data_IF_808240737643
#
_entry.id   IF_808240737643
#
_cell.length_a   1.000
_cell.length_b   1.000
_cell.length_c   1.000
_cell.angle_alpha   90.00
_cell.angle_beta   90.00
_cell.angle_gamma   90.00
#
_symmetry.space_group_name_H-M   'P 1'
#
loop_
_entity.id
_entity.type
_entity.pdbx_description
1 polymer ?
#
# COMPACT_ATOMS: atom_id res chain seq x y z
N UNK A 1 -7.24 5.87 -0.55
CA UNK A 1 -6.21 4.66 -0.52
C UNK A 1 -4.69 5.70 -0.46
N UNK A 2 -4.40 7.10 -1.03
CA UNK A 2 -2.95 7.21 -1.13
C UNK A 2 -2.82 7.69 0.35
N UNK A 3 -3.62 8.05 1.25
CA UNK A 3 -3.28 8.62 2.54
C UNK A 3 -2.71 7.09 3.33
N UNK A 4 -3.55 6.29 2.73
CA UNK A 4 -3.12 5.14 4.09
C UNK A 4 -1.58 4.08 3.17
N UNK A 5 -1.32 4.58 2.03
CA UNK A 5 0.28 4.23 1.61
C UNK A 5 1.18 5.16 2.10
N UNK A 6 1.08 6.81 1.98
CA UNK A 6 1.61 7.63 2.71
C UNK A 6 2.06 7.33 4.01
N UNK A 7 0.63 6.74 4.67
CA UNK A 7 1.30 6.45 6.40
C UNK A 7 1.76 4.75 6.34
N UNK A 8 1.94 4.56 6.09
CA UNK A 8 2.90 2.53 5.81
C UNK A 8 3.84 3.06 5.19
N UNK A 9 4.30 3.87 4.17
CA UNK A 9 5.47 4.98 3.90
C UNK A 9 6.10 5.24 5.10
N UNK A 10 5.41 6.21 5.78
CA UNK A 10 6.16 7.08 6.72
C UNK A 10 6.16 6.18 8.09
N UNK A 11 5.71 4.98 8.45
CA UNK A 11 6.31 4.30 9.57
C UNK A 11 7.52 3.03 9.22
N UNK A 12 7.89 3.14 7.80
CA UNK A 12 9.12 2.44 7.60
C UNK A 12 10.01 3.60 7.23
N UNK A 13 10.02 4.70 7.59
CA UNK A 13 11.04 5.76 7.52
C UNK A 13 11.11 6.59 5.73
N UNK A 14 9.99 5.86 5.10
CA UNK A 14 9.83 6.03 3.52
C UNK A 14 8.77 7.09 3.58
N UNK A 15 9.61 7.85 2.38
CA UNK A 15 8.47 9.35 1.39
C UNK A 15 7.65 8.64 0.75
N UNK A 16 6.64 8.61 0.18
CA UNK A 16 5.58 8.61 -0.91
C UNK A 16 5.83 9.87 -1.33
N UNK A 17 6.85 10.34 -2.86
CA UNK A 17 6.48 10.85 -3.72
C UNK A 17 5.43 10.90 -4.51
N UNK A 18 4.81 10.16 -5.17
CA UNK A 18 3.96 10.08 -6.38
C UNK A 18 2.84 8.76 -5.72
N UNK A 19 1.70 8.78 -6.01
CA UNK A 19 0.70 8.16 -6.09
C UNK A 19 0.03 8.11 -7.13
N UNK A 20 -0.06 7.13 -8.19
CA UNK A 20 -0.80 7.14 -9.36
C UNK A 20 -1.74 5.64 -9.43
N UNK A 21 -2.99 5.39 -9.90
CA UNK A 21 -3.21 4.00 -10.17
C UNK A 21 -4.22 4.01 -11.36
N UNK A 22 -4.52 3.21 -11.53
CA UNK A 22 -5.43 2.48 -13.03
C UNK A 22 -6.29 1.47 -12.25
N UNK A 23 -7.58 1.02 -12.84
CA UNK A 23 -8.83 0.16 -12.58
C UNK A 23 -8.25 -0.93 -12.12
N UNK A 24 -7.06 -1.20 -12.27
CA UNK A 24 -6.55 -2.84 -11.97
C UNK A 24 -5.73 -2.92 -11.11
N UNK A 25 -4.55 -1.51 -11.38
CA UNK A 25 -3.29 -1.41 -10.22
C UNK A 25 -2.89 -0.27 -10.01
N UNK A 26 -1.95 0.07 -9.47
CA UNK A 26 -1.25 1.07 -8.39
C UNK A 26 0.05 1.70 -8.75
N UNK A 27 0.54 2.85 -9.01
CA UNK A 27 1.98 3.27 -9.25
C UNK A 27 2.18 3.93 -7.99
N UNK A 28 3.14 3.43 -7.36
CA UNK A 28 3.73 4.09 -6.26
C UNK A 28 5.41 4.82 -6.19
N UNK A 29 5.43 6.26 -6.56
CA UNK A 29 6.83 6.11 -6.48
C UNK A 29 7.26 6.84 -4.85
N UNK A 30 8.57 5.76 -4.55
CA UNK A 30 9.15 5.99 -3.04
C UNK A 30 10.34 6.09 -2.85
N UNK A 31 10.43 7.36 -2.40
CA UNK A 31 11.98 7.17 -1.57
C UNK A 31 12.39 6.77 -0.54
N UNK A 32 13.47 5.84 -0.06
CA UNK A 32 13.43 5.01 1.16
C UNK A 32 15.14 4.85 1.23
N UNK A 33 15.75 4.48 2.60
CA UNK A 33 16.87 4.56 2.72
C UNK A 33 17.41 3.18 2.80
N UNK A 34 18.60 2.93 2.64
CA UNK A 34 18.99 1.37 2.22
C UNK A 34 19.08 0.62 3.37
N UNK A 35 18.52 0.83 4.04
CA UNK A 35 18.26 -0.16 5.42
C UNK A 35 17.35 -0.39 5.37
N UNK A 36 16.00 -0.03 4.65
CA UNK A 36 14.94 -0.43 4.79
C UNK A 36 15.09 -1.73 3.84
N UNK A 37 14.38 -2.59 3.53
CA UNK A 37 13.84 -3.86 3.39
C UNK A 37 12.83 -3.68 2.47
N UNK A 38 13.03 -3.40 1.24
CA UNK A 38 11.84 -3.25 -0.08
C UNK A 38 10.74 -4.31 -0.04
N UNK A 39 11.41 -5.89 0.10
CA UNK A 39 9.89 -6.82 0.38
C UNK A 39 9.21 -6.14 1.82
N UNK A 40 9.83 -6.31 2.90
CA UNK A 40 9.14 -5.60 4.13
C UNK A 40 8.16 -4.65 3.87
N UNK A 41 8.31 -3.43 3.02
CA UNK A 41 7.71 -2.53 2.78
C UNK A 41 6.70 -3.01 1.88
N UNK A 42 6.91 -3.59 0.81
CA UNK A 42 5.77 -4.02 -0.59
C UNK A 42 4.79 -4.54 0.50
N UNK A 43 4.91 -5.78 1.50
CA UNK A 43 4.24 -6.61 1.97
C UNK A 43 3.56 -6.33 3.29
N UNK A 44 4.01 -5.10 3.43
CA UNK A 44 3.06 -4.03 4.20
C UNK A 44 2.23 -3.23 3.65
N UNK A 45 2.57 -3.12 2.31
CA UNK A 45 1.89 -1.65 1.71
C UNK A 45 0.77 -2.82 1.04
N UNK A 46 0.83 -3.79 0.50
CA UNK A 46 -0.20 -4.93 0.00
C UNK A 46 -1.00 -5.50 1.28
N UNK A 47 -0.75 -5.61 2.11
CA UNK A 47 -1.53 -6.02 3.27
C UNK A 47 -2.70 -5.51 4.07
N UNK A 48 -1.72 -4.06 4.08
CA UNK A 48 -2.70 -3.08 4.99
C UNK A 48 -3.91 -2.30 3.99
N UNK A 49 -3.30 -2.12 2.73
CA UNK A 49 -4.59 -1.96 1.76
C UNK A 49 -5.00 -3.08 1.52
N UNK A 50 -4.78 -4.00 1.35
CA UNK A 50 -6.05 -5.60 1.31
C UNK A 50 -6.95 -5.07 2.20
N UNK A 51 -6.72 -5.31 3.32
CA UNK A 51 -7.44 -5.17 4.63
C UNK A 51 -7.77 -4.33 4.93
N UNK A 52 -7.80 -2.91 4.77
CA UNK A 52 -8.92 -1.78 4.32
C UNK A 52 -9.56 -1.86 3.20
N UNK A 53 -9.45 -2.06 2.23
CA UNK A 53 -10.03 -2.56 1.02
C UNK A 53 -11.39 -3.18 1.52
N UNK A 54 -10.77 -4.71 1.83
CA UNK A 54 -12.21 -5.24 2.60
C UNK A 54 -13.06 -5.42 3.78
N UNK A 55 -12.75 -3.90 4.40
CA UNK A 55 -13.48 -3.45 5.15
C UNK A 55 -14.02 -2.48 5.09
N UNK A 56 -13.86 -1.30 4.21
CA UNK A 56 -14.56 -0.30 3.08
C UNK A 56 -15.54 -1.11 1.98
N UNK A 57 -15.32 -2.24 1.36
CA UNK A 57 -15.82 -3.21 0.40
C UNK A 57 -16.24 -4.28 1.15
N UNK A 58 -17.19 -4.74 1.95
CA UNK A 58 -17.59 -6.19 2.41
C UNK A 58 -17.77 -7.03 1.04
N UNK A 59 -18.58 -6.61 0.23
CA UNK A 59 -18.92 -7.36 -1.20
C UNK A 59 -17.39 -8.06 -1.41
N UNK A 60 -16.29 -7.38 -1.57
CA UNK A 60 -14.94 -8.26 -2.06
C UNK A 60 -14.45 -9.52 -1.12
N UNK A 61 -15.39 -9.76 0.21
CA UNK A 61 -14.77 -10.40 1.07
C UNK A 61 -15.91 -12.01 0.08
N UNK A 62 -16.88 -12.02 -0.62
CA UNK A 62 -17.34 -12.89 -1.06
C UNK A 62 -16.76 -13.60 -2.80
N UNK A 63 -15.15 -13.04 -2.70
CA UNK A 63 -15.03 -13.70 -4.17
C UNK A 63 -13.48 -13.98 -3.89
N UNK A 64 -12.56 -14.11 -2.27
CA UNK A 64 -11.71 -14.26 -2.39
C UNK A 64 -11.88 -15.62 -1.50
N UNK A 65 -11.66 -16.89 -1.76
CA UNK A 65 -11.40 -18.26 -1.00
C UNK A 65 -10.22 -18.63 -0.06
#
# INVERSE_FOLDING_TARGET
MEEVMANVCSDFECELVEFNGEAEHVHLLVNFPPKVSVSKLVNSLKGVSSRRLRQEFPELKKHYW
#
